data_IF_989828562675
#
_entry.id   IF_989828562675
#
_cell.length_a   1.000
_cell.length_b   1.000
_cell.length_c   1.000
_cell.angle_alpha   90.00
_cell.angle_beta   90.00
_cell.angle_gamma   90.00
#
_symmetry.space_group_name_H-M   'P 1'
#
loop_
_entity.id
_entity.type
_entity.pdbx_description
1 polymer ?
#
# COMPACT_ATOMS: atom_id res chain seq x y z
N UNK A 1 56.30 -0.64 26.66
CA UNK A 1 56.29 -1.44 28.22
C UNK A 1 56.02 -1.09 28.54
N UNK A 2 54.97 -0.81 29.64
CA UNK A 2 54.12 -1.79 30.09
C UNK A 2 52.78 -0.76 31.04
N UNK A 3 51.45 -1.26 31.34
CA UNK A 3 50.46 -2.68 30.80
C UNK A 3 49.42 -1.47 30.32
N UNK A 4 48.25 -2.26 29.97
CA UNK A 4 47.10 -2.21 29.98
C UNK A 4 46.07 -2.34 31.60
N UNK A 5 45.47 -1.93 31.99
CA UNK A 5 44.21 -1.94 33.36
C UNK A 5 42.77 -1.90 32.76
N UNK A 6 42.81 -2.87 32.99
CA UNK A 6 41.05 -3.38 32.20
C UNK A 6 39.87 -2.96 33.05
N UNK A 7 39.42 -1.95 33.02
CA UNK A 7 37.84 -1.99 33.61
C UNK A 7 36.77 -2.47 33.25
N UNK A 8 36.31 -3.51 33.22
CA UNK A 8 35.03 -4.34 33.19
C UNK A 8 33.45 -3.68 33.70
N UNK A 9 32.57 -3.73 33.10
CA UNK A 9 31.71 -3.25 33.18
C UNK A 9 30.72 -4.08 34.21
N UNK A 10 30.08 -3.76 34.81
CA UNK A 10 29.12 -4.45 35.61
C UNK A 10 27.88 -5.09 35.44
N UNK A 11 27.22 -6.00 36.02
CA UNK A 11 26.30 -7.01 36.10
C UNK A 11 25.09 -5.66 35.84
N UNK A 12 24.27 -5.95 34.61
CA UNK A 12 22.84 -5.38 34.82
C UNK A 12 22.06 -6.88 34.62
N UNK A 13 20.65 -6.34 35.70
CA UNK A 13 20.12 -7.78 35.52
C UNK A 13 19.18 -7.78 34.39
N UNK A 14 19.37 -9.18 33.70
CA UNK A 14 18.41 -9.71 32.43
C UNK A 14 17.20 -9.34 32.75
N UNK A 15 15.71 -8.39 31.89
CA UNK A 15 14.79 -8.72 31.87
C UNK A 15 14.46 -10.61 31.41
N UNK A 16 13.44 -10.51 32.65
CA UNK A 16 12.63 -12.48 31.87
C UNK A 16 11.86 -12.11 30.39
N UNK A 17 12.35 -13.02 29.59
CA UNK A 17 11.77 -13.11 28.35
C UNK A 17 10.16 -13.62 28.85
N UNK A 18 9.00 -13.16 28.52
CA UNK A 18 8.03 -13.10 27.89
C UNK A 18 7.87 -13.80 27.19
N UNK A 19 7.46 -15.21 27.33
CA UNK A 19 6.63 -15.87 26.07
C UNK A 19 5.52 -14.84 25.54
N UNK A 20 5.43 -15.08 23.83
CA UNK A 20 3.90 -14.33 23.88
C UNK A 20 2.67 -15.88 24.05
N UNK A 21 1.48 -15.26 24.86
CA UNK A 21 0.54 -15.81 24.55
C UNK A 21 0.45 -16.25 22.95
N UNK A 22 -0.27 -17.57 23.37
CA UNK A 22 -0.95 -18.26 22.20
C UNK A 22 -2.39 -17.30 21.49
N UNK A 23 -2.06 -17.04 20.91
CA UNK A 23 -3.45 -16.45 19.85
C UNK A 23 -3.74 -17.33 18.49
N UNK A 24 -3.46 -18.74 18.49
CA UNK A 24 -2.99 -19.57 17.77
C UNK A 24 -4.15 -20.23 17.14
N UNK A 25 -5.53 -19.96 17.26
CA UNK A 25 -6.97 -20.74 16.73
C UNK A 25 -7.57 -19.56 15.98
N UNK A 26 -6.90 -18.26 15.51
CA UNK A 26 -7.59 -17.75 14.24
C UNK A 26 -7.11 -17.93 12.64
N UNK A 27 -5.32 -18.14 13.33
CA UNK A 27 -4.57 -18.06 11.94
C UNK A 27 -5.26 -19.39 11.20
N UNK A 28 -5.56 -20.25 12.09
CA UNK A 28 -5.64 -21.80 10.90
C UNK A 28 -7.67 -21.76 10.71
N UNK A 29 -8.19 -20.78 11.17
CA UNK A 29 -9.84 -20.70 10.74
C UNK A 29 -9.57 -19.92 9.67
N UNK A 30 -8.87 -19.01 9.13
CA UNK A 30 -8.97 -18.36 7.92
C UNK A 30 -8.34 -19.04 6.63
N UNK A 31 -7.43 -19.69 7.25
CA UNK A 31 -6.72 -20.23 6.02
C UNK A 31 -7.30 -21.85 5.43
N UNK A 32 -8.23 -22.37 6.54
CA UNK A 32 -8.96 -23.67 6.40
C UNK A 32 -10.07 -23.19 5.55
N UNK A 33 -10.69 -22.24 5.55
CA UNK A 33 -12.21 -21.12 4.83
C UNK A 33 -11.79 -20.69 3.43
N UNK A 34 -10.56 -20.50 3.21
CA UNK A 34 -9.68 -20.82 1.93
C UNK A 34 -9.05 -21.25 0.86
N UNK A 35 -8.95 -22.48 1.54
CA UNK A 35 -8.68 -23.99 1.12
C UNK A 35 -9.50 -24.68 0.16
N UNK A 36 -10.07 -24.84 -0.68
CA UNK A 36 -10.94 -25.78 -0.81
C UNK A 36 -9.60 -26.92 -1.04
N UNK A 37 -10.03 -28.64 -1.18
CA UNK A 37 -9.24 -29.61 -0.91
C UNK A 37 -7.88 -29.61 -1.94
N UNK A 38 -7.08 -29.42 -1.49
CA UNK A 38 -5.62 -30.04 -2.06
C UNK A 38 -5.56 -31.23 -2.16
N UNK A 39 -4.65 -32.17 -3.30
CA UNK A 39 -4.94 -33.00 -2.83
C UNK A 39 -3.51 -33.41 -3.36
N UNK A 40 -2.45 -33.71 -2.85
CA UNK A 40 -0.73 -34.54 -2.80
C UNK A 40 0.04 -33.63 -4.13
N UNK A 41 1.15 -32.94 -3.61
CA UNK A 41 2.58 -33.33 -4.24
C UNK A 41 2.80 -33.84 -5.28
N UNK A 42 2.84 -32.93 -6.50
CA UNK A 42 3.45 -33.27 -7.41
C UNK A 42 4.82 -31.86 -7.41
N UNK A 43 6.27 -32.25 -7.89
CA UNK A 43 6.74 -31.36 -7.98
C UNK A 43 6.43 -30.17 -9.26
N UNK A 44 5.64 -29.35 -8.88
CA UNK A 44 4.86 -28.60 -9.82
C UNK A 44 5.90 -27.58 -10.46
N UNK A 45 5.68 -27.02 -12.23
CA UNK A 45 6.82 -26.16 -12.69
C UNK A 45 6.56 -25.20 -12.50
N UNK A 46 7.46 -24.24 -12.05
CA UNK A 46 7.66 -22.78 -12.01
C UNK A 46 7.34 -22.13 -13.19
N UNK A 47 6.46 -21.28 -12.76
CA UNK A 47 5.68 -20.32 -13.46
C UNK A 47 6.34 -19.29 -13.59
N UNK A 48 7.12 -18.64 -14.68
CA UNK A 48 7.93 -17.23 -15.18
C UNK A 48 6.97 -16.37 -15.08
N UNK A 49 6.75 -15.08 -14.76
CA UNK A 49 5.94 -14.11 -15.44
C UNK A 49 6.27 -14.08 -16.91
N UNK A 50 5.95 -14.28 -17.77
CA UNK A 50 5.83 -13.72 -19.49
C UNK A 50 4.46 -12.24 -19.78
N UNK A 51 5.22 -11.60 -19.99
CA UNK A 51 4.24 -10.47 -20.38
C UNK A 51 2.77 -10.19 -21.44
N UNK A 52 3.32 -11.15 -22.47
CA UNK A 52 2.90 -11.48 -23.72
C UNK A 52 1.37 -12.40 -23.19
N UNK A 53 1.38 -13.37 -22.27
CA UNK A 53 0.68 -14.53 -22.00
C UNK A 53 -0.15 -14.13 -20.76
N UNK A 54 0.54 -12.76 -19.94
CA UNK A 54 -0.31 -12.94 -18.69
C UNK A 54 -0.40 -11.43 -18.37
N UNK A 55 -0.63 -10.60 -19.13
CA UNK A 55 -1.01 -9.07 -18.85
C UNK A 55 -2.28 -9.28 -20.28
N UNK A 56 -3.54 -9.38 -19.81
CA UNK A 56 -4.36 -9.25 -20.42
C UNK A 56 -5.72 -7.56 -20.15
N UNK A 57 -4.84 -6.32 -21.09
CA UNK A 57 -5.16 -5.40 -20.63
C UNK A 57 -5.98 -4.78 -21.65
N UNK A 58 -6.97 -4.20 -21.76
CA UNK A 58 -8.15 -3.49 -22.08
C UNK A 58 -8.02 -2.10 -21.51
N UNK A 59 -8.34 -0.76 -21.83
CA UNK A 59 -8.00 0.47 -20.91
C UNK A 59 -9.47 0.46 -20.52
N UNK A 60 -9.75 1.54 -19.09
CA UNK A 60 -10.56 1.75 -18.85
C UNK A 60 -11.60 2.52 -19.30
N UNK A 61 -12.83 2.00 -18.83
CA UNK A 61 -13.91 2.96 -19.90
C UNK A 61 -14.25 4.58 -19.42
N UNK A 62 -13.59 4.87 -18.09
CA UNK A 62 -13.27 6.14 -17.94
C UNK A 62 -12.46 6.64 -16.80
N UNK A 63 -11.60 7.53 -16.68
CA UNK A 63 -10.67 7.82 -15.79
C UNK A 63 -11.20 8.81 -15.30
N UNK A 64 -11.68 9.39 -13.86
CA UNK A 64 -12.05 10.47 -13.37
C UNK A 64 -11.23 11.55 -12.89
N UNK A 65 -10.93 12.74 -13.68
CA UNK A 65 -10.05 13.52 -12.99
C UNK A 65 -10.09 14.07 -11.67
N UNK A 66 -9.03 14.36 -11.24
CA UNK A 66 -8.57 15.39 -9.70
C UNK A 66 -9.83 16.60 -9.57
N UNK A 67 -10.02 17.13 -10.55
CA UNK A 67 -11.06 18.37 -11.15
C UNK A 67 -12.41 18.06 -11.36
N UNK A 68 -12.90 16.79 -12.03
CA UNK A 68 -13.73 16.33 -11.70
C UNK A 68 -14.38 15.72 -10.27
N UNK A 69 -13.79 15.52 -9.40
CA UNK A 69 -13.66 15.10 -7.96
C UNK A 69 -13.90 16.23 -7.01
N UNK A 70 -13.39 17.44 -7.83
CA UNK A 70 -13.49 18.63 -7.02
C UNK A 70 -12.52 19.10 -6.49
N UNK A 71 -11.41 18.77 -6.74
CA UNK A 71 -9.78 18.94 -6.17
C UNK A 71 -9.38 19.85 -6.95
N UNK A 72 -8.55 21.07 -6.31
CA UNK A 72 -7.78 21.45 -7.08
C UNK A 72 -6.44 21.04 -7.44
N UNK A 73 -5.88 21.84 -8.63
CA UNK A 73 -4.87 21.13 -9.46
C UNK A 73 -3.55 21.17 -9.06
N UNK A 74 -3.50 21.55 -7.80
CA UNK A 74 -2.12 21.84 -6.82
C UNK A 74 -2.21 20.69 -5.67
N UNK A 75 -3.53 20.02 -5.37
CA UNK A 75 -3.72 18.99 -4.50
C UNK A 75 -2.93 17.72 -4.94
N UNK A 76 -3.27 17.05 -6.02
CA UNK A 76 -2.51 15.52 -6.14
C UNK A 76 -1.23 16.40 -6.94
N UNK A 77 -0.49 15.08 -7.57
CA UNK A 77 0.82 15.31 -8.61
C UNK A 77 0.99 14.73 -10.01
N UNK A 78 -0.84 14.47 -10.19
CA UNK A 78 -1.32 14.18 -11.26
C UNK A 78 -2.89 14.63 -11.25
N UNK A 79 -3.09 14.97 -12.92
CA UNK A 79 -4.44 15.42 -13.05
C UNK A 79 -5.84 14.22 -13.11
N UNK A 80 -4.74 13.06 -12.43
CA UNK A 80 -5.72 11.71 -12.82
C UNK A 80 -5.89 11.45 -11.55
N UNK A 81 -7.49 11.83 -10.87
CA UNK A 81 -7.76 10.84 -9.72
C UNK A 81 -8.27 9.49 -9.13
N UNK A 82 -8.65 8.65 -10.57
CA UNK A 82 -9.23 7.41 -10.17
C UNK A 82 -9.73 7.08 -11.75
N UNK A 83 -9.45 6.09 -11.55
CA UNK A 83 -10.29 4.94 -13.14
C UNK A 83 -11.23 4.46 -12.48
N UNK A 84 -11.94 4.03 -13.69
CA UNK A 84 -12.94 2.44 -13.54
C UNK A 84 -12.54 1.64 -13.59
N UNK A 85 -12.67 0.27 -13.14
CA UNK A 85 -11.67 -0.85 -13.25
C UNK A 85 -11.48 -1.10 -14.52
N UNK A 86 -10.66 -1.92 -14.77
CA UNK A 86 -10.59 -2.32 -16.24
C UNK A 86 -9.55 -3.38 -16.25
N UNK A 87 -9.65 -4.36 -17.22
CA UNK A 87 -9.08 -5.96 -17.24
C UNK A 87 -7.13 -5.48 -17.32
N UNK A 88 -6.50 -6.43 -16.56
CA UNK A 88 -5.10 -6.55 -16.34
C UNK A 88 -4.19 -7.22 -16.73
N UNK A 89 -4.87 -8.40 -15.69
CA UNK A 89 -4.26 -10.02 -15.92
C UNK A 89 -5.23 -10.93 -16.34
N UNK A 90 -4.69 -11.83 -17.39
CA UNK A 90 -5.58 -13.13 -17.58
C UNK A 90 -5.45 -13.96 -16.23
N UNK A 91 -6.50 -14.85 -16.45
CA UNK A 91 -6.81 -15.80 -15.53
C UNK A 91 -5.61 -16.77 -15.12
N UNK A 92 -4.83 -17.20 -15.74
CA UNK A 92 -3.74 -18.00 -15.65
C UNK A 92 -2.59 -17.01 -14.46
N UNK A 93 -2.02 -16.00 -14.99
CA UNK A 93 -1.53 -15.15 -14.36
C UNK A 93 -2.47 -15.00 -13.16
N UNK A 94 -3.81 -14.53 -12.41
CA UNK A 94 -4.56 -14.42 -11.34
C UNK A 94 -4.43 -16.15 -10.51
N UNK A 95 -4.26 -17.05 -10.93
CA UNK A 95 -4.52 -18.28 -10.62
C UNK A 95 -2.59 -18.67 -10.33
N UNK A 96 -1.86 -17.88 -10.88
CA UNK A 96 -0.03 -18.09 -10.27
C UNK A 96 -0.35 -16.88 -8.93
N UNK A 97 -0.66 -16.08 -9.17
CA UNK A 97 -0.70 -14.86 -7.77
C UNK A 97 -1.37 -15.65 -6.92
N UNK A 98 -2.12 -15.80 -7.01
CA UNK A 98 -3.19 -16.61 -5.75
C UNK A 98 -2.26 -17.78 -5.30
N UNK A 99 -1.63 -18.83 -6.10
CA UNK A 99 -0.40 -19.58 -5.71
C UNK A 99 0.38 -19.18 -4.77
N UNK A 100 0.89 -18.25 -4.91
CA UNK A 100 2.21 -17.24 -4.29
C UNK A 100 1.87 -17.05 -2.97
N UNK A 101 0.44 -15.83 -3.03
CA UNK A 101 0.30 -15.21 -1.69
C UNK A 101 -0.60 -16.41 -0.89
N UNK A 102 -1.17 -17.49 -1.56
CA UNK A 102 -1.92 -18.31 -0.64
C UNK A 102 -0.68 -19.38 0.06
N UNK A 103 0.47 -19.49 -0.34
CA UNK A 103 1.52 -20.44 0.02
C UNK A 103 1.46 -20.30 1.78
N UNK A 104 2.25 -21.37 2.10
CA UNK A 104 2.21 -21.28 3.68
C UNK A 104 3.19 -20.49 4.27
N UNK A 105 4.52 -20.58 3.57
CA UNK A 105 5.70 -19.41 3.82
C UNK A 105 5.03 -18.19 3.89
N UNK A 106 4.45 -17.44 2.70
CA UNK A 106 3.91 -16.32 2.88
C UNK A 106 2.68 -16.21 4.24
N UNK A 107 2.26 -16.86 4.60
CA UNK A 107 0.91 -16.97 5.34
C UNK A 107 1.86 -17.07 6.81
N UNK A 108 3.02 -17.93 7.48
CA UNK A 108 3.31 -17.75 8.47
C UNK A 108 4.34 -16.81 8.89
N UNK A 109 4.71 -16.09 8.08
CA UNK A 109 5.85 -14.90 8.14
C UNK A 109 5.50 -13.12 7.74
N UNK A 110 4.12 -13.05 7.37
CA UNK A 110 4.41 -12.02 6.54
C UNK A 110 2.49 -11.17 6.78
N UNK A 111 1.86 -12.18 7.71
CA UNK A 111 0.37 -11.50 8.05
C UNK A 111 0.49 -10.46 9.26
N UNK A 112 -0.21 -9.55 8.87
CA UNK A 112 -0.09 -8.24 9.73
C UNK A 112 -1.94 -8.10 9.99
N UNK A 113 -2.03 -7.38 10.83
CA UNK A 113 -3.50 -6.88 10.92
C UNK A 113 -3.49 -5.33 11.93
N UNK A 114 -4.40 -4.77 11.65
CA UNK A 114 -4.41 -3.60 12.41
C UNK A 114 -5.90 -2.76 13.18
N UNK A 115 -5.67 -1.80 13.66
CA UNK A 115 -7.34 -1.40 13.71
C UNK A 115 -8.35 -0.68 12.52
N UNK A 116 -7.73 -0.44 10.90
CA UNK A 116 -8.00 -0.15 10.17
C UNK A 116 -8.44 -1.42 8.88
N UNK A 117 -7.97 -2.79 9.27
CA UNK A 117 -7.98 -4.01 8.44
C UNK A 117 -7.51 -4.91 9.21
N UNK A 118 -8.10 -6.16 9.58
CA UNK A 118 -8.08 -7.36 10.13
C UNK A 118 -7.18 -8.06 9.89
N UNK A 119 -6.91 -8.49 8.60
CA UNK A 119 -5.87 -9.44 7.57
C UNK A 119 -5.23 -9.29 6.52
N UNK A 120 -4.08 -8.90 6.87
CA UNK A 120 -2.98 -8.26 5.24
C UNK A 120 -1.82 -9.10 5.43
N UNK A 121 -1.72 -9.39 3.96
CA UNK A 121 -0.18 -9.73 3.99
C UNK A 121 1.20 -8.56 3.47
N UNK A 122 2.03 -8.93 3.65
CA UNK A 122 2.76 -7.55 2.99
C UNK A 122 4.57 -8.24 3.39
N UNK A 123 5.30 -7.35 2.11
CA UNK A 123 6.56 -7.24 2.33
C UNK A 123 7.42 -8.57 1.46
N UNK A 124 6.11 -9.40 1.38
CA UNK A 124 6.05 -11.22 0.82
C UNK A 124 6.73 -11.20 -0.67
N UNK A 125 6.23 -10.34 -1.48
CA UNK A 125 6.95 -10.92 -2.62
C UNK A 125 8.49 -10.82 -3.49
N UNK A 126 9.84 -10.01 -3.02
CA UNK A 126 10.63 -10.30 -3.60
C UNK A 126 11.10 -12.15 -2.81
N UNK A 127 10.75 -12.29 -1.84
CA UNK A 127 11.32 -13.99 -1.30
C UNK A 127 10.44 -15.00 -1.93
N UNK A 128 9.00 -14.73 -1.80
CA UNK A 128 8.03 -15.80 -1.84
C UNK A 128 7.32 -15.88 -2.74
N UNK A 129 6.85 -14.90 -3.25
CA UNK A 129 6.53 -14.91 -4.93
C UNK A 129 7.18 -14.27 -6.15
N UNK A 130 7.82 -14.84 -6.90
CA UNK A 130 9.08 -14.05 -7.76
C UNK A 130 7.87 -13.95 -9.08
N UNK A 131 6.92 -14.77 -9.04
CA UNK A 131 5.58 -13.78 -10.58
C UNK A 131 5.13 -12.73 -10.06
N UNK A 132 4.99 -12.54 -8.97
CA UNK A 132 4.19 -10.91 -8.81
C UNK A 132 5.32 -9.94 -8.72
N UNK A 133 6.23 -10.33 -8.02
CA UNK A 133 7.73 -9.30 -7.89
C UNK A 133 8.10 -8.95 -9.52
N UNK A 134 8.00 -9.97 -10.49
CA UNK A 134 8.08 -9.83 -12.12
C UNK A 134 7.21 -9.12 -12.63
N UNK A 135 6.18 -9.79 -12.40
CA UNK A 135 4.40 -8.85 -12.76
C UNK A 135 4.55 -7.46 -12.63
N UNK A 136 4.46 -6.99 -11.21
CA UNK A 136 4.48 -5.61 -10.80
C UNK A 136 6.05 -4.57 -10.97
N UNK A 137 7.27 -5.35 -11.47
CA UNK A 137 8.31 -4.73 -12.28
C UNK A 137 8.28 -4.69 -13.75
N UNK A 138 7.63 -5.24 -14.45
CA UNK A 138 8.03 -5.60 -15.74
C UNK A 138 7.48 -3.93 -16.83
N UNK A 139 8.58 -3.58 -17.37
CA UNK A 139 7.94 -2.09 -17.96
C UNK A 139 6.56 -2.15 -18.55
N UNK A 140 6.45 -3.46 -19.44
CA UNK A 140 4.37 -2.87 -19.95
C UNK A 140 3.77 -2.86 -18.77
N UNK A 141 3.74 -3.63 -17.69
CA UNK A 141 2.75 -3.39 -17.20
C UNK A 141 2.86 -2.00 -16.37
N UNK A 142 3.80 -2.09 -15.63
CA UNK A 142 4.91 0.20 -15.43
C UNK A 142 4.40 0.97 -16.69
N UNK A 143 4.31 0.40 -17.54
CA UNK A 143 3.57 1.70 -18.83
C UNK A 143 2.17 1.53 -18.78
N UNK A 144 1.35 0.92 -18.81
CA UNK A 144 0.47 0.75 -18.28
C UNK A 144 -0.48 1.58 -17.28
N UNK A 145 0.40 1.28 -16.14
CA UNK A 145 -0.12 1.77 -14.82
C UNK A 145 0.02 3.68 -15.30
N UNK A 146 1.62 3.90 -15.54
CA UNK A 146 1.93 4.73 -16.10
C UNK A 146 0.88 5.55 -16.77
N UNK A 147 0.61 5.18 -17.45
CA UNK A 147 -0.48 5.85 -19.35
C UNK A 147 -1.47 5.91 -18.50
N UNK A 148 -2.49 5.29 -17.49
CA UNK A 148 -3.53 5.41 -16.88
C UNK A 148 -3.29 6.60 -15.82
N UNK A 149 -2.44 6.63 -15.16
CA UNK A 149 -1.94 7.36 -14.00
C UNK A 149 -1.39 8.82 -14.60
N UNK A 150 -1.04 9.16 -15.74
CA UNK A 150 -1.08 10.55 -16.39
C UNK A 150 0.66 11.29 -15.93
N UNK A 151 1.23 9.91 -15.41
CA UNK A 151 2.48 10.20 -15.12
C UNK A 151 3.28 8.73 -14.94
N UNK A 152 4.36 9.25 -15.01
CA UNK A 152 5.24 8.01 -15.51
C UNK A 152 5.93 7.69 -13.77
N UNK A 153 5.61 6.62 -13.34
CA UNK A 153 5.25 5.71 -12.19
C UNK A 153 6.43 4.32 -11.78
N UNK A 154 7.12 4.33 -10.62
CA UNK A 154 7.64 2.68 -10.31
C UNK A 154 6.50 2.42 -9.27
N UNK A 155 7.12 1.00 -8.81
CA UNK A 155 6.88 0.83 -7.05
C UNK A 155 7.48 1.36 -6.96
N UNK A 156 6.51 1.83 -5.17
CA UNK A 156 7.15 2.72 -4.15
C UNK A 156 8.22 1.85 -3.57
N UNK A 157 8.27 1.34 -3.22
CA UNK A 157 9.15 0.20 -2.76
C UNK A 157 9.03 -1.12 -2.81
N UNK A 158 9.89 -2.25 -2.57
CA UNK A 158 9.55 -3.67 -3.02
C UNK A 158 9.02 -4.52 -1.87
N UNK A 159 8.81 -3.80 -0.46
CA UNK A 159 7.72 -3.82 0.53
C UNK A 159 6.44 -3.79 0.29
N UNK A 160 5.99 -2.87 -0.59
CA UNK A 160 4.88 -2.11 -1.29
C UNK A 160 4.31 -3.43 -2.61
N UNK A 161 4.71 -4.59 -2.92
CA UNK A 161 4.44 -4.79 -4.29
C UNK A 161 3.74 -5.77 -4.08
N UNK A 162 2.59 -5.47 -4.21
CA UNK A 162 1.40 -7.08 -4.12
C UNK A 162 1.46 -7.29 -2.41
N UNK A 163 0.99 -6.02 -1.97
CA UNK A 163 0.14 -6.17 -0.39
C UNK A 163 -1.30 -6.47 -0.95
N UNK A 164 -1.46 -7.52 0.19
CA UNK A 164 -2.55 -8.40 -0.02
C UNK A 164 -3.77 -7.76 1.24
N UNK A 165 -4.66 -6.91 0.93
CA UNK A 165 -6.27 -7.49 1.82
C UNK A 165 -6.98 -8.70 1.62
N UNK A 166 -7.58 -8.83 3.10
CA UNK A 166 -8.19 -10.59 2.98
C UNK A 166 -9.40 -10.10 3.55
N UNK A 167 -10.40 -10.37 3.28
CA UNK A 167 -11.90 -10.55 3.75
C UNK A 167 -12.55 -11.63 3.82
N UNK A 168 -12.82 -12.46 4.66
CA UNK A 168 -13.93 -13.55 4.71
C UNK A 168 -15.22 -13.74 5.16
N UNK A 169 -16.26 -13.87 4.78
CA UNK A 169 -17.23 -13.55 5.65
C UNK A 169 -17.51 -14.90 6.59
N UNK A 170 -18.20 -14.37 7.88
CA UNK A 170 -18.04 -14.93 9.11
C UNK A 170 -19.21 -16.29 8.81
N UNK A 171 -18.95 -17.48 8.88
CA UNK A 171 -19.88 -18.45 8.53
C UNK A 171 -21.37 -18.46 8.88
N UNK A 172 -22.01 -17.45 10.12
CA UNK A 172 -23.11 -17.27 10.99
C UNK A 172 -24.03 -16.98 9.74
N UNK A 173 -24.11 -16.19 8.75
CA UNK A 173 -24.56 -15.36 7.63
C UNK A 173 -25.36 -16.10 6.79
N UNK A 174 -25.13 -17.30 6.80
CA UNK A 174 -25.90 -18.42 5.58
C UNK A 174 -26.90 -19.03 6.20
N UNK A 175 -27.76 -18.80 7.44
CA UNK A 175 -29.12 -19.63 8.00
C UNK A 175 -30.11 -18.24 8.40
N UNK A 176 -29.99 -17.02 8.09
CA UNK A 176 -31.40 -16.47 8.22
C UNK A 176 -32.07 -16.23 7.57
N UNK A 177 -33.88 -16.97 7.45
CA UNK A 177 -34.77 -16.60 7.02
C UNK A 177 -35.16 -15.67 8.21
N UNK A 178 -34.65 -14.88 8.60
CA UNK A 178 -35.28 -13.79 10.00
C UNK A 178 -34.70 -12.75 9.20
N UNK A 179 -35.60 -11.22 9.85
CA UNK A 179 -35.19 -9.72 9.29
C UNK A 179 -34.13 -9.62 9.47
N UNK A 180 -33.46 -8.53 8.90
CA UNK A 180 -31.84 -8.13 9.09
C UNK A 180 -31.97 -7.77 10.54
N UNK A 181 -30.88 -8.49 11.47
CA UNK A 181 -30.52 -7.70 12.02
C UNK A 181 -29.50 -6.42 11.93
N UNK A 182 -30.35 -4.98 11.88
CA UNK A 182 -29.19 -3.75 11.50
C UNK A 182 -27.81 -4.00 12.60
N UNK A 183 -26.80 -3.27 12.09
CA UNK A 183 -25.70 -3.49 12.66
C UNK A 183 -24.58 -4.60 12.75
N UNK A 184 -24.07 -4.81 11.34
CA UNK A 184 -22.40 -4.66 11.00
C UNK A 184 -22.12 -4.58 9.62
N UNK A 185 -22.34 -3.06 9.11
CA UNK A 185 -22.09 -2.13 8.38
C UNK A 185 -20.78 -2.24 7.74
N UNK A 186 -19.53 -2.40 8.61
CA UNK A 186 -18.57 -2.12 8.68
C UNK A 186 -17.81 -2.50 7.07
N UNK A 187 -17.02 -1.43 7.30
CA UNK A 187 -15.95 -1.50 5.61
C UNK A 187 -15.11 -2.50 6.20
N UNK A 188 -14.42 -2.76 4.72
CA UNK A 188 -13.17 -3.97 4.68
C UNK A 188 -11.95 -3.20 4.77
N UNK A 189 -11.82 -1.55 4.56
CA UNK A 189 -11.11 -0.36 5.13
C UNK A 189 -12.22 0.66 5.25
N UNK A 190 -11.82 1.59 6.20
CA UNK A 190 -12.16 2.29 6.90
C UNK A 190 -11.76 3.70 5.77
N UNK A 191 -12.32 4.46 6.16
CA UNK A 191 -12.14 5.86 5.75
C UNK A 191 -10.23 6.14 5.58
N UNK A 192 -9.82 6.08 4.45
CA UNK A 192 -8.37 6.73 4.86
C UNK A 192 -7.88 7.72 3.18
N UNK A 193 -6.18 7.91 3.71
CA UNK A 193 -5.99 7.94 2.55
C UNK A 193 -4.71 7.35 2.47
N UNK A 194 -4.32 7.10 1.48
CA UNK A 194 -2.85 5.85 0.97
C UNK A 194 -1.60 6.46 1.94
N UNK A 195 -0.77 5.76 2.18
CA UNK A 195 1.02 6.26 2.50
C UNK A 195 1.44 6.82 0.98
N UNK A 196 1.11 5.91 -0.27
CA UNK A 196 1.85 6.34 -1.32
C UNK A 196 0.61 7.34 -2.03
N UNK A 197 1.65 7.75 -2.91
CA UNK A 197 0.99 9.09 -4.22
C UNK A 197 -0.24 7.98 -5.17
N UNK A 198 0.03 6.62 -5.63
CA UNK A 198 -0.59 6.00 -6.01
C UNK A 198 -0.86 4.66 -5.76
N UNK A 199 -1.69 3.81 -6.08
CA UNK A 199 -2.07 2.34 -6.16
C UNK A 199 -2.88 1.80 -6.88
N UNK A 200 -2.56 0.86 -7.38
CA UNK A 200 -2.89 -0.33 -8.20
C UNK A 200 -3.75 -1.35 -7.66
N UNK A 201 -5.04 -1.30 -7.16
CA UNK A 201 -5.90 -2.27 -6.68
C UNK A 201 -5.97 -3.49 -7.93
N UNK A 202 -5.69 -4.51 -7.78
CA UNK A 202 -6.36 -5.87 -8.40
C UNK A 202 -6.88 -7.22 -7.70
N UNK A 203 -8.09 -7.31 -8.31
CA UNK A 203 -8.99 -8.44 -7.92
C UNK A 203 -8.38 -9.84 -8.21
N UNK A 204 -8.27 -10.33 -6.90
CA UNK A 204 -7.96 -11.85 -7.23
C UNK A 204 -8.74 -12.87 -6.92
N UNK A 205 -9.84 -12.75 -5.86
CA UNK A 205 -10.99 -13.40 -5.68
C UNK A 205 -12.31 -13.20 -7.20
N UNK A 206 -12.79 -14.60 -7.17
CA UNK A 206 -14.14 -14.66 -8.14
C UNK A 206 -15.09 -13.66 -7.33
N UNK A 207 -15.96 -12.54 -8.18
CA UNK A 207 -16.42 -11.65 -7.27
C UNK A 207 -17.82 -11.69 -8.47
N UNK A 208 -17.88 -12.53 -8.78
CA UNK A 208 -18.96 -12.88 -10.22
C UNK A 208 -20.62 -12.39 -9.46
N UNK A 209 -20.79 -13.56 -7.90
CA UNK A 209 -21.99 -13.51 -7.25
C UNK A 209 -21.92 -11.99 -6.15
N UNK A 210 -20.73 -11.35 -5.90
CA UNK A 210 -20.58 -10.17 -4.78
C UNK A 210 -21.95 -8.91 -5.49
N UNK A 211 -22.19 -8.64 -4.67
CA UNK A 211 -23.27 -7.45 -4.19
C UNK A 211 -22.53 -6.61 -3.48
N UNK A 212 -22.18 -5.15 -3.81
CA UNK A 212 -21.70 -4.52 -3.47
C UNK A 212 -19.78 -4.15 -3.74
N UNK A 213 -18.78 -4.19 -2.09
CA UNK A 213 -17.59 -4.33 -2.64
C UNK A 213 -17.27 -2.77 -3.77
N UNK A 214 -17.41 -2.06 -3.97
CA UNK A 214 -17.26 -0.65 -4.52
C UNK A 214 -16.33 -0.17 -3.64
N UNK A 215 -15.49 0.61 -4.27
CA UNK A 215 -14.48 1.62 -3.46
C UNK A 215 -15.04 3.38 -3.79
N UNK A 216 -15.85 3.47 -2.46
CA UNK A 216 -16.10 4.65 -1.36
C UNK A 216 -15.20 5.86 -1.95
N UNK A 217 -15.36 7.42 -2.81
CA UNK A 217 -14.32 8.05 -2.90
C UNK A 217 -14.92 9.30 -2.27
N UNK A 218 -14.27 9.77 -1.30
CA UNK A 218 -15.13 11.67 -1.22
C UNK A 218 -14.28 12.27 -2.05
N UNK A 219 -15.49 13.49 -2.86
CA UNK A 219 -15.01 14.06 -3.37
C UNK A 219 -14.79 15.47 -2.94
N UNK A 220 -13.84 16.46 -3.34
CA UNK A 220 -13.54 17.91 -2.82
C UNK A 220 -14.70 18.92 -1.54
N UNK A 221 -16.04 18.94 -2.38
CA UNK A 221 -16.76 18.91 -1.85
C UNK A 221 -17.64 18.23 -0.51
N UNK A 222 -17.16 16.50 -0.47
CA UNK A 222 -17.65 16.02 0.40
C UNK A 222 -18.59 14.73 0.65
N UNK A 223 -19.34 15.25 -1.19
CA UNK A 223 -19.92 14.28 -1.36
C UNK A 223 -19.39 12.87 -1.81
N UNK A 224 -20.16 11.69 -1.86
CA UNK A 224 -19.78 9.99 -2.30
C UNK A 224 -19.53 9.91 -3.64
N UNK A 225 -18.28 10.05 -4.31
CA UNK A 225 -18.25 8.54 -5.76
C UNK A 225 -18.08 7.10 -5.26
N UNK A 226 -18.94 6.91 -5.66
CA UNK A 226 -18.60 5.00 -5.69
C UNK A 226 -18.27 4.23 -7.17
N UNK A 227 -16.89 3.67 -6.99
CA UNK A 227 -16.46 3.29 -8.35
C UNK A 227 -16.65 1.91 -7.99
N UNK A 228 -17.09 1.48 -9.45
CA UNK A 228 -17.24 -0.33 -9.13
C UNK A 228 -16.28 -1.02 -8.69
N UNK A 229 -16.63 -1.66 -7.97
CA UNK A 229 -15.48 -2.94 -7.54
C UNK A 229 -14.42 -3.30 -8.89
N UNK A 230 -13.55 -3.94 -8.89
CA UNK A 230 -12.95 -4.77 -9.81
C UNK A 230 -13.47 -6.15 -9.88
N UNK A 231 -13.72 -7.17 -10.97
CA UNK A 231 -13.89 -8.23 -11.15
C UNK A 231 -12.54 -8.59 -10.94
N UNK A 232 -12.80 -10.05 -11.07
CA UNK A 232 -11.44 -11.02 -10.70
C UNK A 232 -10.41 -10.84 -12.07
N UNK A 233 -8.88 -10.52 -11.93
CA UNK A 233 -7.96 -10.09 -13.09
C UNK A 233 -8.29 -8.52 -13.46
N UNK A 234 -9.12 -7.98 -13.35
CA UNK A 234 -8.83 -6.55 -13.17
C UNK A 234 -8.71 -6.06 -12.10
N UNK A 235 -8.53 -4.47 -12.62
CA UNK A 235 -7.63 -3.36 -12.02
C UNK A 235 -8.39 -2.50 -11.84
N UNK A 236 -7.54 -1.09 -10.71
CA UNK A 236 -8.34 0.36 -10.31
C UNK A 236 -7.04 0.92 -10.18
N UNK A 237 -6.25 2.11 -10.32
CA UNK A 237 -5.69 2.91 -10.42
C UNK A 237 -6.16 4.27 -9.69
N UNK A 238 -5.67 4.00 -8.60
CA UNK A 238 -5.99 5.83 -7.35
C UNK A 238 -4.84 6.39 -6.93
N UNK A 239 -4.91 7.37 -6.98
CA UNK A 239 -4.19 8.76 -6.42
C UNK A 239 -4.50 9.13 -5.10
N UNK A 240 -4.52 7.78 -4.01
CA UNK A 240 -5.03 7.50 -3.04
C UNK A 240 -4.35 8.35 -1.95
N UNK A 241 -3.56 8.96 -2.00
CA UNK A 241 -2.45 9.74 -0.82
C UNK A 241 -3.23 10.48 -0.94
N UNK A 242 -4.18 11.33 -1.93
CA UNK A 242 -5.22 12.59 -1.90
C UNK A 242 -6.53 12.86 -1.72
N UNK A 243 -7.14 11.96 -2.01
CA UNK A 243 -8.14 10.65 -1.70
C UNK A 243 -9.04 10.28 -1.08
N UNK A 244 -9.58 10.72 0.20
CA UNK A 244 -9.85 10.20 1.21
C UNK A 244 -11.07 8.90 0.37
N UNK A 245 -10.87 7.81 0.74
CA UNK A 245 -11.55 6.80 0.32
C UNK A 245 -11.80 5.47 1.26
N UNK A 246 -12.48 4.52 1.08
CA UNK A 246 -13.00 3.69 2.03
C UNK A 246 -13.74 2.13 0.70
N UNK A 247 -13.55 0.94 1.41
CA UNK A 247 -13.59 -0.16 0.61
C UNK A 247 -14.52 -0.82 1.22
N UNK A 248 -15.94 -0.76 0.32
CA UNK A 248 -16.94 -1.22 1.06
C UNK A 248 -16.84 -2.68 1.09
N UNK A 249 -17.97 -2.84 2.52
CA UNK A 249 -18.12 -4.30 2.09
C UNK A 249 -18.83 -5.54 0.94
N UNK A 250 -18.60 -6.51 0.91
CA UNK A 250 -19.43 -6.99 -0.52
C UNK A 250 -20.00 -8.77 0.40
N UNK A 251 -21.48 -8.68 -0.08
CA UNK A 251 -22.19 -9.81 0.47
C UNK A 251 -22.05 -10.72 -0.83
N UNK A 252 -22.34 -12.42 -0.63
CA UNK A 252 -22.48 -12.87 -1.48
C UNK A 252 -21.33 -13.97 -1.97
N UNK A 253 -19.77 -13.39 -1.66
CA UNK A 253 -18.57 -14.51 -2.29
C UNK A 253 -18.00 -15.21 -0.64
N UNK A 254 -17.45 -16.14 -1.08
CA UNK A 254 -16.76 -17.05 -0.31
C UNK A 254 -15.28 -16.06 0.25
N UNK A 255 -14.76 -15.09 -0.25
CA UNK A 255 -13.67 -14.72 -0.01
C UNK A 255 -13.51 -13.82 -0.98
N UNK A 256 -12.59 -12.25 -0.31
CA UNK A 256 -12.43 -11.18 -0.91
C UNK A 256 -10.99 -10.82 -0.77
N UNK A 257 -10.32 -11.08 -1.65
CA UNK A 257 -8.38 -10.97 -1.80
C UNK A 257 -8.64 -10.02 -2.77
N UNK A 258 -7.83 -8.52 -2.15
CA UNK A 258 -7.47 -7.98 -3.32
C UNK A 258 -5.93 -7.53 -2.96
N UNK A 259 -5.44 -7.53 -4.13
CA UNK A 259 -3.45 -7.08 -4.20
C UNK A 259 -3.87 -5.42 -4.79
N UNK A 260 -2.87 -5.21 -3.43
CA UNK A 260 -2.47 -3.61 -4.10
C UNK A 260 -1.03 -3.48 -4.13
N UNK A 261 -0.47 -3.10 -5.26
CA UNK A 261 0.74 -2.25 -5.42
C UNK A 261 1.05 -0.95 -5.30
N UNK A 262 1.40 -0.46 -4.37
CA UNK A 262 1.68 1.18 -4.42
C UNK A 262 3.11 1.97 -5.34
N UNK A 263 2.84 2.96 -5.75
CA UNK A 263 3.57 3.43 -7.20
C UNK A 263 3.72 5.28 -6.38
N UNK A 264 5.31 5.66 -6.84
CA UNK A 264 5.62 6.88 -6.81
C UNK A 264 6.58 7.84 -8.06
N UNK A 265 6.16 8.54 -8.35
CA UNK A 265 6.81 8.88 -9.52
C UNK A 265 8.37 8.84 -9.79
N UNK A 266 8.66 8.14 -11.11
CA UNK A 266 10.10 7.96 -11.51
C UNK A 266 10.82 8.70 -11.21
N UNK A 267 10.68 10.18 -11.87
CA UNK A 267 10.94 11.20 -11.79
C UNK A 267 11.43 12.05 -10.36
N UNK A 268 12.78 11.95 -10.10
CA UNK A 268 13.30 13.20 -9.01
C UNK A 268 12.63 14.64 -8.81
N UNK A 269 12.33 14.80 -9.90
CA UNK A 269 12.15 16.34 -10.39
C UNK A 269 10.56 16.38 -9.78
N UNK A 270 9.99 15.51 -9.68
CA UNK A 270 8.40 15.15 -9.37
C UNK A 270 8.08 15.11 -7.71
N UNK A 271 6.83 15.98 -7.05
CA UNK A 271 6.96 15.93 -5.76
C UNK A 271 6.77 14.20 -5.22
N UNK A 272 6.90 13.82 -4.17
CA UNK A 272 6.68 12.49 -3.68
C UNK A 272 5.97 12.98 -2.28
N UNK A 273 5.35 13.04 -1.75
CA UNK A 273 4.50 13.21 -0.97
C UNK A 273 4.10 11.63 0.10
N UNK A 274 4.76 10.99 -0.62
CA UNK A 274 4.62 9.46 0.60
C UNK A 274 5.13 9.86 1.97
N UNK A 275 4.10 9.23 2.67
CA UNK A 275 4.09 9.46 4.54
C UNK A 275 3.96 7.71 4.88
N UNK A 276 4.72 7.38 6.19
CA UNK A 276 4.41 6.35 6.40
C UNK A 276 3.26 6.13 7.66
N UNK A 277 2.55 6.67 7.99
CA UNK A 277 0.98 6.80 8.72
C UNK A 277 0.66 5.17 9.00
N UNK A 278 -0.57 5.10 7.73
CA UNK A 278 -0.90 3.58 7.61
C UNK A 278 -0.07 2.18 7.57
N UNK A 279 1.19 2.44 6.74
CA UNK A 279 2.07 1.49 6.97
C UNK A 279 2.66 0.81 8.32
N UNK A 280 3.18 2.11 8.80
CA UNK A 280 4.23 2.10 9.89
C UNK A 280 3.99 0.62 10.86
N UNK A 281 2.41 0.64 11.38
CA UNK A 281 2.13 -0.25 12.48
C UNK A 281 1.55 -1.71 12.51
N UNK A 282 1.86 -1.36 10.73
CA UNK A 282 1.74 -3.23 10.12
C UNK A 282 3.11 -3.32 9.07
N UNK A 283 4.21 -3.44 9.39
CA UNK A 283 5.46 -3.49 8.44
C UNK A 283 6.30 -4.48 9.62
N UNK A 284 7.02 -4.72 8.71
CA UNK A 284 8.67 -4.67 9.65
C UNK A 284 9.27 -3.24 9.51
N UNK A 285 9.55 -3.14 10.49
CA UNK A 285 9.83 -1.09 10.90
C UNK A 285 11.44 -0.99 10.33
N UNK A 286 12.20 -2.01 10.57
CA UNK A 286 13.86 -2.26 10.14
C UNK A 286 13.37 -2.20 8.41
N UNK A 287 12.92 -3.08 7.78
CA UNK A 287 12.71 -3.49 6.21
C UNK A 287 12.29 -2.06 5.71
N UNK A 288 11.02 -1.56 6.32
CA UNK A 288 9.93 -0.29 5.80
C UNK A 288 11.11 0.97 5.81
N UNK A 289 11.88 0.80 7.10
CA UNK A 289 13.15 2.08 6.65
C UNK A 289 13.72 1.98 5.92
N UNK A 290 14.70 0.87 5.82
CA UNK A 290 15.89 0.74 5.25
C UNK A 290 15.19 1.64 4.05
N UNK A 291 14.41 0.59 3.03
CA UNK A 291 13.74 0.73 1.67
C UNK A 291 13.35 2.33 1.74
N UNK A 292 12.52 2.91 2.66
CA UNK A 292 11.93 4.00 2.16
C UNK A 292 13.87 5.08 2.53
N UNK A 293 14.73 4.85 3.05
CA UNK A 293 15.50 5.97 3.13
C UNK A 293 16.53 5.67 1.99
N UNK A 294 16.64 4.64 1.45
CA UNK A 294 17.64 4.26 0.63
C UNK A 294 16.49 5.40 -0.84
N UNK A 295 15.76 4.83 -0.86
CA UNK A 295 15.04 5.38 -2.09
C UNK A 295 14.71 7.14 -2.09
N UNK A 296 14.74 7.48 -0.90
CA UNK A 296 14.43 9.17 -0.75
C UNK A 296 15.75 9.33 -0.67
N UNK A 297 17.07 8.85 -0.58
CA UNK A 297 18.77 9.44 -0.14
C UNK A 297 18.62 9.11 -1.96
N UNK A 298 18.53 8.07 -2.94
CA UNK A 298 18.52 8.59 -4.50
C UNK A 298 18.01 9.59 -5.18
N UNK A 299 16.88 9.94 -4.50
CA UNK A 299 16.15 11.03 -5.12
C UNK A 299 17.11 12.86 -5.14
N UNK A 300 17.54 12.53 -3.30
CA UNK A 300 18.36 13.25 -3.14
C UNK A 300 19.46 13.57 -4.42
N UNK A 301 20.09 12.34 -4.09
CA UNK A 301 21.17 12.35 -5.25
C UNK A 301 21.06 12.54 -6.13
N UNK A 302 20.05 12.40 -7.25
CA UNK A 302 20.09 12.17 -8.63
C UNK A 302 19.61 14.23 -8.50
N UNK A 303 18.69 14.74 -7.71
CA UNK A 303 18.37 15.99 -7.88
C UNK A 303 20.23 17.25 -7.41
N UNK A 304 20.86 16.50 -6.48
CA UNK A 304 21.81 17.25 -6.11
C UNK A 304 22.55 17.30 -7.46
N UNK A 305 23.30 16.39 -7.97
CA UNK A 305 23.67 15.65 -9.21
C UNK A 305 23.38 16.45 -10.68
N UNK A 306 21.82 16.79 -10.61
CA UNK A 306 21.39 17.86 -11.59
C UNK A 306 21.51 19.53 -11.55
N UNK A 307 21.32 19.77 -10.18
CA UNK A 307 21.97 21.12 -9.75
C UNK A 307 23.15 21.22 -9.79
N UNK A 308 24.38 20.42 -9.66
CA UNK A 308 25.56 20.59 -9.53
C UNK A 308 25.87 20.64 -11.33
N UNK A 309 25.30 20.04 -12.13
CA UNK A 309 25.11 20.47 -13.75
C UNK A 309 25.10 21.65 -14.06
N UNK A 310 23.84 22.33 -13.72
CA UNK A 310 23.71 23.39 -14.30
C UNK A 310 24.16 24.38 -13.11
N UNK A 311 24.87 24.48 -11.86
CA UNK A 311 25.99 25.25 -11.68
C UNK A 311 27.07 25.24 -12.88
N UNK A 312 27.72 24.15 -13.00
CA UNK A 312 28.73 23.54 -13.71
C UNK A 312 28.92 24.25 -15.03
N UNK A 313 27.56 24.08 -15.93
CA UNK A 313 27.08 24.59 -17.43
C UNK A 313 26.98 26.41 -17.23
N UNK A 314 26.73 26.99 -16.05
CA UNK A 314 26.68 28.03 -15.96
C UNK A 314 27.91 28.84 -16.27
N UNK A 315 28.53 28.25 -15.21
CA UNK A 315 29.67 28.90 -15.38
C UNK A 315 30.69 28.62 -16.29
N UNK A 316 30.51 27.97 -16.98
CA UNK A 316 31.39 27.61 -18.44
C UNK A 316 30.67 28.35 -19.48
N UNK A 317 29.69 29.00 -19.50
CA UNK A 317 29.11 29.72 -20.00
C UNK A 317 29.36 31.14 -19.78
N UNK A 318 29.79 31.56 -18.23
CA UNK A 318 30.36 32.53 -18.23
C UNK A 318 29.12 33.86 -17.38
N UNK A 319 28.13 33.09 -17.35
CA UNK A 319 27.00 33.38 -16.86
C UNK A 319 27.13 33.51 -15.15
N UNK A 320 26.33 34.54 -14.99
CA UNK A 320 25.86 35.03 -13.45
C UNK A 320 25.33 33.78 -12.53
N UNK A 321 25.67 33.61 -11.00
CA UNK A 321 25.01 32.75 -10.48
C UNK A 321 23.62 33.26 -9.88
N UNK A 322 22.80 32.46 -10.03
CA UNK A 322 21.64 32.67 -10.07
C UNK A 322 21.49 32.11 -8.07
N UNK A 323 21.90 32.87 -7.52
CA UNK A 323 21.82 32.86 -5.78
C UNK A 323 19.65 32.64 -5.74
N UNK A 324 18.81 33.20 -6.18
CA UNK A 324 17.25 32.95 -6.16
C UNK A 324 17.39 31.40 -6.60
N UNK A 325 17.92 30.63 -7.14
CA UNK A 325 17.25 29.56 -7.73
C UNK A 325 17.79 28.86 -6.98
N UNK A 326 19.41 28.83 -6.92
CA UNK A 326 20.05 28.10 -5.35
C UNK A 326 18.96 27.98 -3.95
N UNK A 327 18.89 29.39 -3.75
CA UNK A 327 18.13 29.38 -2.44
C UNK A 327 16.58 28.34 -2.75
N UNK A 328 15.87 28.30 -3.57
CA UNK A 328 14.75 27.76 -3.26
C UNK A 328 14.99 26.50 -4.22
N UNK A 329 16.28 25.92 -4.57
CA UNK A 329 16.64 24.61 -4.69
C UNK A 329 16.80 23.68 -3.26
N UNK A 330 17.65 24.98 -2.35
CA UNK A 330 18.16 24.60 -1.19
C UNK A 330 16.67 24.22 -0.26
N UNK A 331 15.63 25.32 -0.47
CA UNK A 331 14.76 25.25 0.02
C UNK A 331 13.69 23.97 0.22
N UNK A 332 13.80 23.82 -0.93
CA UNK A 332 13.14 22.23 -1.94
C UNK A 332 13.56 21.32 -0.87
N UNK A 333 14.86 20.98 -0.65
CA UNK A 333 15.88 20.07 0.19
C UNK A 333 15.09 19.49 1.78
N UNK A 334 15.68 21.14 2.30
CA UNK A 334 15.23 20.67 3.36
C UNK A 334 13.90 20.87 3.69
N UNK A 335 12.58 21.03 3.23
CA UNK A 335 11.76 20.48 3.05
C UNK A 335 11.34 18.99 2.96
N UNK A 336 12.26 18.26 2.13
CA UNK A 336 11.65 17.43 1.79
C UNK A 336 12.73 16.48 3.21
N UNK A 337 13.84 16.88 3.08
CA UNK A 337 14.60 15.98 4.29
C UNK A 337 13.51 16.15 6.24
N UNK A 338 13.21 17.53 5.88
CA UNK A 338 12.54 17.61 7.26
C UNK A 338 11.11 16.90 7.13
N UNK A 339 10.49 16.35 5.95
CA UNK A 339 9.33 15.82 5.73
C UNK A 339 10.13 13.53 6.00
N UNK A 340 10.90 13.71 5.69
CA UNK A 340 11.69 12.40 5.59
C UNK A 340 11.55 12.07 7.48
N UNK A 341 12.36 13.24 7.98
CA UNK A 341 12.46 13.02 9.33
C UNK A 341 11.59 12.61 10.14
N UNK A 342 10.63 13.54 10.15
CA UNK A 342 8.99 13.36 10.52
C UNK A 342 8.26 11.72 10.17
N UNK A 343 8.70 11.42 9.03
CA UNK A 343 7.89 10.24 8.88
C UNK A 343 8.67 8.71 9.38
N UNK A 344 10.25 8.88 9.60
CA UNK A 344 10.94 8.17 10.17
C UNK A 344 10.75 8.52 12.06
N UNK A 345 10.27 7.45 13.05
CA UNK A 345 10.20 7.69 14.02
C UNK A 345 10.65 6.45 14.84
N UNK A 346 11.17 6.61 15.80
CA UNK A 346 11.82 5.73 17.12
C UNK A 346 10.87 4.08 16.40
N UNK A 347 11.79 3.47 16.79
CA UNK A 347 10.76 1.90 16.75
C UNK A 347 9.94 1.94 18.08
N UNK A 348 10.38 2.35 19.57
CA UNK A 348 9.55 2.23 20.62
C UNK A 348 8.99 3.19 20.82
N UNK A 349 8.38 4.07 19.67
CA UNK A 349 7.28 4.99 19.73
C UNK A 349 5.89 4.66 18.76
N UNK A 350 6.33 3.28 18.48
CA UNK A 350 4.98 2.53 17.00
C UNK A 350 4.32 1.48 18.08
N UNK A 351 3.23 1.89 17.98
CA UNK A 351 2.25 0.84 18.28
C UNK A 351 1.63 -0.19 17.39
N UNK A 352 1.89 -1.42 17.26
CA UNK A 352 2.04 -2.68 16.61
C UNK A 352 0.20 -2.43 15.79
N UNK A 353 -0.28 -2.74 15.10
CA UNK A 353 -1.31 -2.85 14.18
C UNK A 353 -2.61 -1.42 14.78
N UNK A 354 -1.51 -0.57 15.23
CA UNK A 354 -2.30 0.85 15.54
C UNK A 354 -2.07 1.70 15.01
N UNK A 355 -2.90 2.81 14.40
CA UNK A 355 -2.90 3.97 13.83
C UNK A 355 -3.55 5.25 13.96
N UNK A 356 -3.06 6.14 14.33
CA UNK A 356 -4.05 7.27 14.86
C UNK A 356 -4.93 7.77 13.91
N UNK A 357 -5.73 8.96 13.66
CA UNK A 357 -6.04 9.71 12.80
C UNK A 357 -5.76 10.26 11.99
N UNK A 358 -3.98 10.19 11.60
CA UNK A 358 -3.52 11.46 10.72
C UNK A 358 -3.21 10.66 9.41
N UNK A 359 -4.47 9.66 8.73
CA UNK A 359 -4.31 8.95 7.50
C UNK A 359 -6.19 10.17 7.41
N UNK A 360 -6.41 10.45 7.91
CA UNK A 360 -7.85 11.13 7.47
C UNK A 360 -7.12 13.14 7.32
N UNK A 361 -8.16 13.40 6.78
CA UNK A 361 -8.24 14.90 5.47
C UNK A 361 -9.57 15.61 6.43
N UNK A 362 -10.28 14.79 6.43
CA UNK A 362 -11.91 15.89 7.14
C UNK A 362 -11.73 15.72 8.25
N UNK A 363 -11.73 17.11 8.88
CA UNK A 363 -12.21 16.96 10.34
C UNK A 363 -13.50 16.43 10.97
N UNK A 364 -14.74 16.20 9.78
CA UNK A 364 -15.65 15.41 10.29
C UNK A 364 -14.96 13.78 10.36
N UNK A 365 -14.89 13.37 9.54
CA UNK A 365 -13.80 11.96 9.70
C UNK A 365 -13.12 11.67 10.92
N UNK A 366 -11.79 12.89 11.35
CA UNK A 366 -11.71 12.63 12.20
C UNK A 366 -12.53 12.45 14.14
N UNK A 367 -13.59 13.43 13.48
CA UNK A 367 -14.25 13.50 15.23
C UNK A 367 -15.06 12.27 14.85
N UNK A 368 -15.46 11.59 13.90
CA UNK A 368 -15.98 10.60 13.82
C UNK A 368 -14.96 8.82 14.56
N UNK A 369 -13.68 9.27 13.49
CA UNK A 369 -12.67 8.03 14.36
C UNK A 369 -12.34 8.57 15.85
N UNK A 370 -12.49 9.32 16.72
CA UNK A 370 -12.56 10.07 18.26
C UNK A 370 -13.38 9.22 18.39
N UNK A 371 -14.66 9.27 18.01
CA UNK A 371 -15.96 8.64 18.92
C UNK A 371 -16.03 7.56 19.28
N UNK A 372 -15.78 6.93 17.75
CA UNK A 372 -15.44 5.32 18.09
C UNK A 372 -14.49 5.10 19.08
N UNK A 373 -12.87 5.36 18.94
CA UNK A 373 -11.93 5.03 19.90
C UNK A 373 -12.28 5.42 21.60
N UNK A 374 -12.79 5.98 21.64
CA UNK A 374 -13.24 6.14 22.89
C UNK A 374 -14.95 5.57 23.42
N UNK A 375 -15.30 5.05 22.67
CA UNK A 375 -16.92 3.91 23.08
C UNK A 375 -15.99 2.78 23.23
N UNK A 376 -14.92 2.20 22.47
CA UNK A 376 -14.16 0.94 22.20
C UNK A 376 -13.29 0.69 23.97
N UNK A 377 -12.99 1.83 24.49
CA UNK A 377 -12.33 1.96 25.61
C UNK A 377 -13.47 1.90 26.77
N UNK A 378 -14.50 2.00 26.75
CA UNK A 378 -15.47 2.13 27.86
C UNK A 378 -16.04 0.87 27.83
#
# INVERSE_FOLDING_TARGET
>A
MAAADILAPSDFPMPSAHLPSTLANDDVTVKQSVNGTVASSTTQEVVNFDPKRHIQYTPPSKVHSMKELGYSDDKGISPVGVSEPFPLFSAEAINQMRREILSDNVWSQYQFSSNLSHCQLRGFAPECAPFVYDAWRSPELLKIVSDIAGIDLVPAMDWEIGHINISIPSQGAKDQSAAPAEDDDSPIVDWHTDSYPFVCVTMLSDCTTMVGGETALRKGDGSILKVRGPQMGCAAVLQGRYIEHQALRALGAAERITMVTSFRPRSAALRDDTVLTTVRAISDLSELYFQFSEYRLEILEERIRVQLKEIRDRKRARRHFNTKGMKQFLAEQEKFLAHMNKEMVDDELVTKGWTDDSHLISEDLKQRSKKRSLADSE
#
